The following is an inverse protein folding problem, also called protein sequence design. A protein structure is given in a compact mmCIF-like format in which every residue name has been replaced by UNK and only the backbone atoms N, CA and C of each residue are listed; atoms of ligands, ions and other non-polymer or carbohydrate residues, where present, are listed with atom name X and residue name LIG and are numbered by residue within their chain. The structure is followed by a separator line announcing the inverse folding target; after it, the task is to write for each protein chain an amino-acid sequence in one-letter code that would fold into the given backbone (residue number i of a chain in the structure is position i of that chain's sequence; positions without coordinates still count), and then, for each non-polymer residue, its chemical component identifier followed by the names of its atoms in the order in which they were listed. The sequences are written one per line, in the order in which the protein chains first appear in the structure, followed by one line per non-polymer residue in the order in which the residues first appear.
data_IF_702906426162
#
_entry.id   IF_702906426162
#
_cell.length_a   1.000
_cell.length_b   1.000
_cell.length_c   1.000
_cell.angle_alpha   90.00
_cell.angle_beta   90.00
_cell.angle_gamma   90.00
#
_symmetry.space_group_name_H-M   'P 1'
#
loop_
_entity.id
_entity.type
_entity.pdbx_description
1 polymer ?
#
# COMPACT_ATOMS: atom_id res chain seq x y z
N UNK A 1 -16.15 2.27 27.01
CA UNK A 1 -16.28 3.23 26.64
C UNK A 1 -15.79 3.39 25.03
N UNK A 2 -17.08 3.72 24.25
CA UNK A 2 -17.04 4.01 22.65
C UNK A 2 -15.90 5.10 22.11
N UNK A 3 -14.96 4.44 21.07
CA UNK A 3 -14.32 5.72 20.42
C UNK A 3 -15.17 6.47 19.56
N UNK A 4 -14.69 8.20 20.07
CA UNK A 4 -15.54 8.99 19.41
C UNK A 4 -14.83 9.66 18.16
N UNK A 5 -13.47 9.04 18.22
CA UNK A 5 -12.72 9.80 16.87
C UNK A 5 -11.34 9.00 17.17
N UNK A 6 -10.61 9.16 16.30
CA UNK A 6 -9.06 8.91 15.52
C UNK A 6 -8.03 9.61 15.09
N UNK A 7 -7.49 9.74 15.62
CA UNK A 7 -6.09 10.92 15.40
C UNK A 7 -5.83 10.16 13.59
N UNK A 8 -5.52 8.97 14.19
CA UNK A 8 -5.10 8.10 12.61
C UNK A 8 -5.03 6.86 12.47
N UNK A 9 -5.55 6.44 11.39
CA UNK A 9 -6.07 5.46 10.74
C UNK A 9 -5.32 4.55 9.48
N UNK A 10 -4.28 3.87 10.01
CA UNK A 10 -3.42 3.17 9.09
C UNK A 10 -3.56 1.87 8.17
N UNK A 11 -4.13 2.26 7.08
CA UNK A 11 -4.89 0.88 5.98
C UNK A 11 -3.84 -0.04 6.05
N UNK A 12 -2.73 -1.02 6.43
CA UNK A 12 -1.37 -1.46 6.13
C UNK A 12 -1.39 -2.71 5.86
N UNK A 13 -2.73 -3.81 5.44
CA UNK A 13 -2.73 -4.96 5.29
C UNK A 13 -2.97 -5.08 3.84
N UNK A 14 -1.77 -5.93 3.70
CA UNK A 14 -1.35 -6.29 1.99
C UNK A 14 -1.01 -7.56 1.63
N UNK A 15 -1.26 -8.57 0.52
CA UNK A 15 -0.59 -9.65 -0.04
C UNK A 15 -0.22 -9.31 -1.40
N UNK A 16 0.95 -9.57 -1.74
CA UNK A 16 1.11 -9.28 -3.15
C UNK A 16 0.93 -11.17 -4.30
N UNK A 17 0.56 -12.11 -3.52
CA UNK A 17 0.04 -13.02 -4.75
C UNK A 17 0.96 -13.69 -5.28
N UNK A 18 1.34 -14.36 -6.58
CA UNK A 18 2.46 -14.81 -7.15
C UNK A 18 2.86 -14.10 -8.48
N UNK A 19 4.18 -14.01 -8.40
CA UNK A 19 4.38 -13.41 -9.63
C UNK A 19 4.64 -14.10 -11.02
N UNK A 20 4.03 -14.40 -11.48
CA UNK A 20 3.38 -14.86 -13.30
C UNK A 20 3.09 -13.60 -14.00
N UNK A 21 2.70 -13.82 -15.19
CA UNK A 21 2.06 -13.15 -16.08
C UNK A 21 0.98 -13.02 -16.25
N UNK A 22 0.50 -11.97 -16.76
CA UNK A 22 -1.16 -11.55 -16.28
C UNK A 22 -1.95 -13.01 -17.40
N UNK A 23 -1.59 -13.51 -17.83
CA UNK A 23 -2.73 -14.15 -18.57
C UNK A 23 -2.65 -15.58 -18.08
N UNK A 24 -2.02 -15.63 -16.80
CA UNK A 24 -1.63 -17.25 -16.00
C UNK A 24 -1.91 -16.94 -14.87
N UNK A 25 -2.85 -15.68 -14.58
CA UNK A 25 -3.32 -15.27 -13.76
C UNK A 25 -5.03 -16.13 -13.40
N UNK A 26 -5.56 -16.58 -12.75
CA UNK A 26 -6.80 -16.82 -12.34
C UNK A 26 -7.68 -15.66 -11.99
N UNK A 27 -8.79 -15.58 -11.97
CA UNK A 27 -9.61 -14.58 -12.13
C UNK A 27 -9.92 -14.52 -10.41
N UNK A 28 -9.85 -15.84 -9.34
CA UNK A 28 -9.54 -16.78 -8.46
C UNK A 28 -8.44 -15.71 -7.30
N UNK A 29 -7.46 -15.52 -7.69
CA UNK A 29 -6.47 -15.53 -7.62
C UNK A 29 -5.89 -13.71 -7.40
N UNK A 30 -6.84 -13.07 -8.53
CA UNK A 30 -6.80 -11.42 -8.54
C UNK A 30 -8.16 -10.86 -7.77
N UNK A 31 -8.99 -11.82 -7.33
CA UNK A 31 -10.09 -11.65 -6.30
C UNK A 31 -9.28 -11.89 -5.27
N UNK A 32 -8.63 -12.86 -4.62
CA UNK A 32 -8.22 -12.95 -3.23
C UNK A 32 -7.28 -11.72 -2.88
N UNK A 33 -6.01 -11.07 -3.65
CA UNK A 33 -5.47 -9.84 -3.64
C UNK A 33 -6.63 -8.81 -3.65
N UNK A 34 -7.72 -8.73 -4.51
CA UNK A 34 -8.21 -7.53 -4.40
C UNK A 34 -9.36 -7.53 -2.73
N UNK A 35 -9.70 -8.82 -2.51
CA UNK A 35 -10.57 -8.87 -1.17
C UNK A 35 -9.29 -8.23 0.19
N UNK A 36 -8.30 -8.87 -0.23
CA UNK A 36 -7.51 -8.49 0.71
C UNK A 36 -6.77 -6.96 0.58
N UNK A 37 -6.54 -6.26 0.07
CA UNK A 37 -5.42 -5.28 -0.28
C UNK A 37 -6.48 -3.85 -0.67
N UNK A 38 -7.82 -4.47 -1.33
CA UNK A 38 -8.87 -3.12 -1.40
C UNK A 38 -10.54 -3.61 -0.31
N UNK A 39 -11.08 -4.89 -0.85
CA UNK A 39 -12.22 -4.37 -0.16
C UNK A 39 -12.33 -4.60 1.70
N UNK A 40 -11.10 -5.11 2.19
CA UNK A 40 -11.20 -5.19 3.56
C UNK A 40 -10.85 -3.91 4.07
N UNK A 41 -9.83 -2.90 3.24
CA UNK A 41 -9.91 -1.61 3.63
C UNK A 41 -11.11 -1.03 3.45
N UNK A 42 -12.09 -0.91 2.22
CA UNK A 42 -13.06 -0.12 2.72
C UNK A 42 -13.98 -1.03 3.48
N UNK A 43 -14.26 -1.80 4.08
CA UNK A 43 -14.60 -2.58 5.25
C UNK A 43 -14.28 -1.58 6.38
N UNK A 44 -12.70 -1.74 6.69
CA UNK A 44 -12.41 -0.93 7.67
C UNK A 44 -13.21 0.46 8.20
N UNK A 45 -12.61 1.42 6.91
CA UNK A 45 -13.31 2.68 6.67
C UNK A 45 -14.92 2.74 7.01
N UNK A 46 -15.71 2.38 6.03
CA UNK A 46 -17.05 2.16 6.52
C UNK A 46 -17.48 2.05 8.03
N UNK A 47 -16.77 0.70 8.53
CA UNK A 47 -16.48 0.42 10.38
C UNK A 47 -16.00 2.24 10.97
N UNK A 48 -15.04 2.69 10.75
CA UNK A 48 -14.36 3.50 11.26
C UNK A 48 -15.18 5.24 11.18
N UNK A 49 -15.81 5.26 9.90
CA UNK A 49 -16.67 6.06 9.84
C UNK A 49 -18.36 5.85 10.56
N UNK A 50 -18.78 4.72 10.54
CA UNK A 50 -20.26 4.75 11.46
C UNK A 50 -20.20 5.10 12.74
N UNK A 51 -21.59 5.70 12.70
CA UNK A 51 -22.13 6.11 13.93
C UNK A 51 -21.74 7.82 14.13
N UNK A 52 -20.94 8.29 12.99
CA UNK A 52 -20.55 9.73 12.79
C UNK A 52 -18.99 10.04 13.45
N UNK A 53 -18.55 8.87 13.39
CA UNK A 53 -16.82 9.17 14.33
C UNK A 53 -15.92 10.39 13.54
N UNK A 54 -15.24 10.81 13.96
CA UNK A 54 -14.16 11.77 14.00
C UNK A 54 -12.95 11.26 13.37
N UNK A 55 -12.52 10.92 12.28
CA UNK A 55 -10.92 10.63 11.62
C UNK A 55 -10.39 12.01 11.18
N UNK A 56 -8.76 12.22 11.54
CA UNK A 56 -8.08 13.63 11.60
C UNK A 56 -7.26 12.82 10.11
N UNK A 57 -6.52 11.27 10.03
CA UNK A 57 -6.27 11.65 9.01
C UNK A 57 -6.04 9.63 8.50
N UNK A 58 -6.19 9.63 7.14
CA UNK A 58 -6.17 8.37 6.93
C UNK A 58 -5.06 7.96 5.79
N UNK A 59 -4.44 7.01 6.41
CA UNK A 59 -3.29 6.93 5.60
C UNK A 59 -3.44 5.26 4.55
N UNK A 60 -3.56 5.21 3.20
CA UNK A 60 -3.47 3.53 2.87
C UNK A 60 -2.01 3.33 2.69
N UNK A 61 -1.50 2.18 2.73
CA UNK A 61 -0.25 1.68 2.78
C UNK A 61 -0.28 1.09 1.30
N UNK A 62 0.40 2.36 0.58
CA UNK A 62 0.47 1.59 -1.45
C UNK A 62 1.44 1.09 -1.36
N UNK A 63 2.26 1.39 -2.48
CA UNK A 63 3.15 0.51 -3.98
C UNK A 63 3.34 1.96 -4.98
N UNK A 64 4.44 1.77 -4.94
CA UNK A 64 5.20 1.91 -6.60
C UNK A 64 4.64 0.80 -7.57
N UNK A 65 4.79 0.05 -7.29
CA UNK A 65 4.02 -0.90 -8.15
C UNK A 65 2.83 -0.69 -8.76
N UNK A 66 1.32 0.42 -7.59
CA UNK A 66 0.18 0.78 -7.93
C UNK A 66 0.69 1.87 -9.41
N UNK A 67 1.79 2.53 -9.99
CA UNK A 67 1.98 3.34 -11.18
C UNK A 67 2.71 2.56 -12.20
N UNK A 68 4.26 1.45 -11.51
CA UNK A 68 4.84 0.83 -13.38
C UNK A 68 4.56 0.03 -13.64
N UNK A 69 3.08 -0.79 -13.12
CA UNK A 69 2.65 -2.05 -14.03
C UNK A 69 3.67 -2.33 -14.48
N UNK A 70 4.33 -3.11 -13.45
CA UNK A 70 5.67 -3.67 -13.81
C UNK A 70 5.03 -5.39 -13.88
N UNK A 71 6.15 -6.32 -15.06
CA UNK A 71 5.53 -7.66 -15.19
C UNK A 71 5.78 -8.23 -13.91
N UNK A 72 4.37 -8.93 -14.17
CA UNK A 72 4.63 -10.23 -12.98
C UNK A 72 3.96 -9.72 -11.21
N UNK A 73 3.97 -8.28 -11.23
CA UNK A 73 2.73 -7.89 -10.07
C UNK A 73 1.58 -7.69 -10.29
N UNK A 74 0.79 -8.68 -11.16
CA UNK A 74 -0.15 -8.22 -11.56
C UNK A 74 -1.56 -8.29 -10.38
N UNK A 75 -2.18 -9.15 -9.77
CA UNK A 75 -2.81 -8.73 -8.81
C UNK A 75 -2.81 -7.96 -7.98
N UNK A 76 -1.16 -7.59 -7.38
CA UNK A 76 -0.65 -6.94 -6.67
C UNK A 76 -0.74 -5.51 -7.21
N UNK A 77 -0.25 -4.92 -8.27
CA UNK A 77 -0.46 -3.51 -8.82
C UNK A 77 -1.14 -3.23 -9.00
N UNK A 78 -2.96 -3.79 -9.55
CA UNK A 78 -4.09 -3.44 -9.54
C UNK A 78 -4.80 -3.05 -8.54
N UNK A 79 -4.75 -4.20 -7.50
CA UNK A 79 -5.15 -3.72 -6.09
C UNK A 79 -4.34 -2.37 -5.75
N UNK A 80 -3.05 -2.07 -5.56
CA UNK A 80 -2.80 -1.11 -5.41
C UNK A 80 -3.42 0.39 -6.17
N UNK A 81 -3.51 -0.19 -6.70
CA UNK A 81 -4.25 0.85 -7.90
C UNK A 81 -5.61 1.69 -7.37
N UNK A 82 -6.33 0.36 -7.38
CA UNK A 82 -7.38 0.38 -6.99
C UNK A 82 -7.45 0.54 -5.16
N UNK A 83 -6.96 0.38 -4.71
CA UNK A 83 -6.49 1.31 -3.14
C UNK A 83 -6.46 3.10 -3.72
N UNK A 84 -5.24 3.25 -4.10
CA UNK A 84 -5.03 4.56 -4.58
C UNK A 84 -6.70 5.07 -4.93
N UNK A 85 -7.59 4.33 -5.66
CA UNK A 85 -8.62 5.29 -6.22
C UNK A 85 -9.70 5.36 -4.86
N UNK A 86 -9.91 4.08 -4.16
CA UNK A 86 -10.51 4.08 -2.98
C UNK A 86 -10.43 5.42 -1.88
N UNK A 87 -9.03 5.38 -2.05
CA UNK A 87 -8.38 6.66 -0.81
C UNK A 87 -9.04 7.85 -1.68
N UNK A 88 -8.60 7.83 -2.89
CA UNK A 88 -9.17 9.14 -3.26
C UNK A 88 -10.59 8.99 -3.45
N UNK A 89 -12.01 8.46 -3.57
CA UNK A 89 -13.26 8.35 -3.73
C UNK A 89 -13.53 8.79 -2.11
N UNK A 90 -12.78 8.34 -1.30
CA UNK A 90 -13.31 8.76 0.55
C UNK A 90 -12.72 10.26 0.66
N UNK A 91 -12.19 10.81 0.21
CA UNK A 91 -11.35 12.20 0.49
C UNK A 91 -12.39 13.23 -0.14
N UNK A 92 -13.20 12.94 -1.22
CA UNK A 92 -13.87 13.35 -1.81
C UNK A 92 -15.32 13.71 -0.94
N UNK A 93 -15.97 12.44 -0.34
CA UNK A 93 -17.14 12.07 0.43
C UNK A 93 -17.07 13.12 2.03
N UNK A 94 -15.58 12.55 2.31
CA UNK A 94 -15.20 12.93 3.69
C UNK A 94 -13.88 14.31 3.81
N UNK A 95 -14.77 15.37 3.58
CA UNK A 95 -13.35 16.39 3.64
C UNK A 95 -13.24 17.02 4.61
N UNK A 96 -13.56 16.52 5.82
CA UNK A 96 -12.69 16.73 7.17
C UNK A 96 -12.03 16.17 7.74
N UNK A 97 -11.80 14.71 6.70
CA UNK A 97 -10.55 13.76 7.38
C UNK A 97 -9.87 14.22 6.07
N UNK A 98 -8.37 13.83 6.13
CA UNK A 98 -7.42 13.80 5.21
C UNK A 98 -7.00 12.59 4.92
N UNK A 99 -6.98 12.33 4.01
CA UNK A 99 -6.81 10.89 2.69
C UNK A 99 -5.30 11.11 2.44
N UNK A 100 -4.35 10.21 2.26
CA UNK A 100 -2.64 9.82 1.56
C UNK A 100 -2.84 8.15 1.40
N UNK A 101 -2.59 7.85 -0.12
CA UNK A 101 -2.11 6.53 -0.60
C UNK A 101 -0.24 6.68 -0.10
N UNK A 102 0.08 6.36 0.42
CA UNK A 102 1.48 6.28 0.84
C UNK A 102 2.29 5.28 0.33
N UNK A 103 3.34 5.13 -0.19
CA UNK A 103 4.08 4.28 -1.05
C UNK A 103 5.34 4.58 0.31
N UNK A 104 5.88 3.37 0.75
CA UNK A 104 6.68 3.07 2.07
C UNK A 104 8.30 2.76 1.62
N UNK A 105 8.57 3.05 0.03
CA UNK A 105 9.30 2.10 -0.68
C UNK A 105 9.93 0.63 -0.73
N UNK A 106 10.96 0.31 -0.21
CA UNK A 106 11.46 -1.13 -0.29
C UNK A 106 11.29 -1.28 1.40
N UNK A 107 11.27 -2.55 1.93
CA UNK A 107 10.98 -2.33 3.48
C UNK A 107 11.24 -4.03 3.36
N UNK A 108 12.42 -4.44 3.93
CA UNK A 108 12.79 -5.77 4.33
C UNK A 108 11.19 -6.82 4.60
N UNK A 109 11.08 -7.44 4.15
CA UNK A 109 9.94 -7.86 4.52
C UNK A 109 9.64 -9.37 4.02
N UNK A 110 8.83 -10.27 5.08
CA UNK A 110 8.26 -11.78 4.68
C UNK A 110 8.21 -11.69 2.61
N UNK A 111 7.10 -10.62 2.55
CA UNK A 111 7.02 -10.31 0.68
C UNK A 111 8.40 -10.00 -0.04
N UNK A 112 9.35 -9.63 0.25
CA UNK A 112 10.53 -9.62 -0.24
C UNK A 112 11.35 -10.67 0.02
N UNK A 113 11.18 -11.37 1.17
CA UNK A 113 12.08 -12.54 1.02
C UNK A 113 11.48 -13.65 -0.16
N UNK A 114 10.19 -13.46 -0.13
CA UNK A 114 9.07 -14.79 -1.12
C UNK A 114 10.20 -14.22 -2.66
N UNK A 115 9.84 -12.63 -3.01
CA UNK A 115 10.42 -12.08 -4.31
C UNK A 115 11.92 -12.40 -4.65
N UNK A 116 12.88 -12.40 -3.71
CA UNK A 116 14.02 -12.47 -3.92
C UNK A 116 14.80 -13.80 -3.30
N UNK A 117 14.38 -14.73 -2.87
CA UNK A 117 13.91 -16.22 -3.27
C UNK A 117 13.78 -16.98 -4.66
N UNK A 118 13.27 -16.42 -5.15
CA UNK A 118 12.66 -16.55 -6.88
C UNK A 118 13.98 -16.75 -7.84
N UNK A 119 13.79 -18.02 -8.22
CA UNK A 119 14.67 -18.14 -9.77
C UNK A 119 14.88 -16.96 -10.43
N UNK A 120 16.02 -16.74 -10.90
CA UNK A 120 15.97 -16.02 -12.29
C UNK A 120 15.37 -16.43 -13.49
N UNK A 121 14.73 -15.34 -13.64
CA UNK A 121 13.62 -15.09 -14.87
C UNK A 121 13.84 -13.76 -15.34
N UNK A 122 14.28 -13.81 -16.59
CA UNK A 122 14.28 -12.41 -17.68
C UNK A 122 13.02 -11.61 -17.83
N UNK A 123 12.15 -12.45 -17.64
CA UNK A 123 10.85 -11.79 -17.69
C UNK A 123 10.75 -11.04 -16.58
N UNK A 124 11.08 -11.14 -15.65
CA UNK A 124 11.15 -10.39 -14.41
C UNK A 124 12.03 -9.52 -13.60
N UNK A 125 12.81 -9.14 -14.38
CA UNK A 125 13.57 -8.42 -14.22
C UNK A 125 13.54 -7.32 -13.05
N UNK A 126 12.47 -6.93 -12.84
CA UNK A 126 12.28 -6.16 -11.20
C UNK A 126 12.96 -6.78 -10.42
N UNK A 127 12.65 -8.30 -10.27
CA UNK A 127 13.35 -9.12 -9.10
C UNK A 127 14.85 -8.55 -8.83
N UNK A 128 15.62 -8.82 -9.99
CA UNK A 128 17.24 -7.98 -9.46
C UNK A 128 17.13 -6.94 -9.25
N UNK A 129 16.60 -6.18 -8.83
CA UNK A 129 17.11 -4.70 -8.70
C UNK A 129 16.73 -5.05 -6.98
N UNK A 130 15.37 -5.59 -6.48
CA UNK A 130 14.71 -6.47 -5.11
C UNK A 130 16.35 -7.00 -4.36
N UNK A 131 16.72 -8.28 -5.22
CA UNK A 131 17.64 -9.13 -4.86
C UNK A 131 18.91 -8.11 -4.73
N UNK A 132 19.37 -6.90 -5.57
CA UNK A 132 20.50 -6.52 -5.52
C UNK A 132 20.55 -5.24 -4.10
N UNK A 133 19.35 -5.02 -3.84
CA UNK A 133 18.61 -3.88 -2.79
C UNK A 133 18.82 -4.42 -0.97
N UNK A 134 18.07 -5.69 -1.14
CA UNK A 134 18.13 -6.52 -0.33
C UNK A 134 19.61 -6.51 0.55
N UNK A 135 19.90 -6.61 2.04
CA UNK A 135 20.42 -6.60 3.25
C UNK A 135 21.42 -5.25 2.73
N UNK A 136 20.94 -3.94 2.19
CA UNK A 136 21.43 -2.77 2.21
C UNK A 136 20.14 -1.44 2.38
N UNK A 137 20.69 -0.48 2.79
CA UNK A 137 20.65 0.63 3.15
C UNK A 137 19.10 1.10 2.05
N UNK A 138 18.97 0.57 1.01
CA UNK A 138 17.96 0.75 0.10
C UNK A 138 16.55 0.13 0.21
N UNK A 139 16.90 -1.20 1.62
CA UNK A 139 16.12 -2.04 1.39
C UNK A 139 16.03 -2.19 3.25
N UNK A 140 15.50 -1.11 3.82
CA UNK A 140 15.33 -0.75 5.26
C UNK A 140 14.54 -2.32 6.28
N UNK A 141 14.74 -2.17 7.44
CA UNK A 141 14.00 -3.69 8.44
C UNK A 141 12.29 -2.39 8.34
N UNK A 142 11.64 -3.42 8.43
CA UNK A 142 10.16 -3.10 8.88
C UNK A 142 10.08 -2.20 9.85
N UNK A 143 11.33 -2.24 10.95
CA UNK A 143 10.82 -1.09 11.65
C UNK A 143 11.78 0.11 11.84
N UNK A 144 12.67 0.08 10.79
CA UNK A 144 13.42 1.35 10.35
C UNK A 144 12.27 2.30 9.59
N UNK A 145 11.89 1.44 8.47
CA UNK A 145 10.67 1.68 7.55
C UNK A 145 9.49 2.32 8.59
N UNK A 146 8.86 1.87 9.40
CA UNK A 146 8.35 2.76 10.07
C UNK A 146 8.36 3.71 11.24
N UNK A 147 9.69 3.56 11.35
CA UNK A 147 10.06 4.94 12.05
C UNK A 147 9.79 6.04 10.83
N UNK A 148 10.46 6.15 9.92
CA UNK A 148 10.51 7.03 8.83
C UNK A 148 9.12 7.30 8.30
N UNK A 149 8.21 6.46 8.54
CA UNK A 149 6.73 6.75 8.17
C UNK A 149 6.15 7.21 8.83
N UNK A 150 6.16 7.16 10.01
CA UNK A 150 5.78 7.81 11.30
C UNK A 150 5.96 9.50 11.19
N UNK A 151 7.45 9.74 11.31
CA UNK A 151 7.79 11.13 11.20
C UNK A 151 7.22 11.69 9.92
N UNK A 152 7.39 11.25 8.70
CA UNK A 152 6.63 11.78 7.33
C UNK A 152 4.76 11.93 7.62
N UNK A 153 4.33 11.62 8.59
CA UNK A 153 2.92 11.56 8.58
C UNK A 153 2.32 13.24 8.58
N UNK A 154 2.77 13.81 10.03
CA UNK A 154 2.48 14.96 9.66
C UNK A 154 2.81 16.15 8.52
N UNK A 155 3.56 15.69 7.70
CA UNK A 155 3.94 16.45 6.62
C UNK A 155 3.33 16.23 5.32
N UNK A 156 2.49 15.31 5.28
CA UNK A 156 1.39 14.59 4.64
C UNK A 156 0.14 15.58 4.83
N UNK A 157 -0.38 15.95 5.51
CA UNK A 157 -1.46 16.74 5.57
C UNK A 157 -1.35 18.11 5.08
N UNK A 158 -0.22 18.17 4.67
CA UNK A 158 -0.01 20.08 3.92
C UNK A 158 -0.41 19.64 2.16
N UNK A 159 -0.18 17.72 1.78
CA UNK A 159 -0.66 17.96 0.23
C UNK A 159 -1.84 17.74 0.36
N UNK A 160 -2.37 17.31 -1.02
CA UNK A 160 -3.82 17.49 -1.46
C UNK A 160 -4.51 15.97 -0.56
N UNK A 161 -5.69 15.91 0.00
CA UNK A 161 -6.37 15.36 0.35
C UNK A 161 -6.75 14.15 -0.96
N UNK A 162 -6.33 12.66 -0.76
CA UNK A 162 -6.62 11.79 -1.75
C UNK A 162 -5.36 11.74 -2.31
N UNK A 163 -4.45 12.24 -2.21
CA UNK A 163 -3.19 12.23 -3.15
C UNK A 163 -2.07 10.88 -2.70
N UNK A 164 -1.30 10.97 -3.85
CA UNK A 164 -0.23 9.75 -3.76
C UNK A 164 0.89 10.17 -3.34
N UNK A 165 1.56 9.82 -2.22
CA UNK A 165 3.15 10.06 -1.77
C UNK A 165 3.41 9.34 -1.88
N UNK A 166 4.81 9.04 -2.15
CA UNK A 166 6.03 8.02 -1.88
C UNK A 166 7.41 8.81 -0.72
N UNK A 167 7.34 8.35 0.13
CA UNK A 167 8.68 8.51 1.27
C UNK A 167 9.96 8.30 0.09
N UNK A 168 10.18 8.22 -0.43
CA UNK A 168 11.57 8.57 -0.96
C UNK A 168 11.70 9.95 -2.24
N UNK A 169 10.66 10.76 -1.65
CA UNK A 169 10.62 12.08 -2.34
C UNK A 169 10.05 13.22 -1.49
N UNK A 170 9.75 12.55 -0.34
CA UNK A 170 9.83 13.57 0.83
C UNK A 170 11.29 14.21 1.19
#
# INVERSE_FOLDING_TARGET
EEVESFDLVILNAGVLGKIKDMQDCSIEELRETMEVNVWSNKWILDTCFSGGRNIKQVIGISSGASLSGSRGWNGYSLSKAALNMLIKLYSGECPSTHFTSFAPGLVDTAMQDYMTNLPEDPRYAPIEILKAAKGTEAMPSGYECAKKLIDAFPSLLENESGGYADIRKL
#
